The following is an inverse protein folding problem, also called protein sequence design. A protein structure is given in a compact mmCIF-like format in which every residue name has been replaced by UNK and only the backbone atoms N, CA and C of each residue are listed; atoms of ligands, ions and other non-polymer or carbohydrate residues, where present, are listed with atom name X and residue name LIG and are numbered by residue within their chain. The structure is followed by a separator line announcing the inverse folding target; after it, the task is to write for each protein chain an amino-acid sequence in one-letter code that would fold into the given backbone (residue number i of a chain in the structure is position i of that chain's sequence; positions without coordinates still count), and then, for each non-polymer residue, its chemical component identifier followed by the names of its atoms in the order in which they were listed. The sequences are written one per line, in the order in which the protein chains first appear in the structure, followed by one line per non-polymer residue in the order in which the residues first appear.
data_IF_538471615614
#
_entry.id   IF_538471615614
#
_cell.length_a   1.000
_cell.length_b   1.000
_cell.length_c   1.000
_cell.angle_alpha   90.00
_cell.angle_beta   90.00
_cell.angle_gamma   90.00
#
_symmetry.space_group_name_H-M   'P 1'
#
loop_
_entity.id
_entity.type
_entity.pdbx_description
1 polymer ?
#
# COMPACT_ATOMS: atom_id res chain seq x y z
N UNK A 1 -3.25 3.19 -5.66
CA UNK A 1 -1.86 2.75 -5.58
C UNK A 1 -2.26 1.85 -6.25
N UNK A 2 -0.93 1.19 -7.20
CA UNK A 2 -1.06 -0.15 -7.97
C UNK A 2 -0.08 -1.42 -7.60
N UNK A 3 -1.16 -2.41 -6.75
CA UNK A 3 -0.52 -3.15 -5.92
C UNK A 3 -0.09 -4.22 -7.05
N UNK A 4 0.57 -4.68 -7.07
CA UNK A 4 1.06 -6.13 -7.98
C UNK A 4 0.46 -7.13 -7.63
N UNK A 5 0.10 -8.12 -8.49
CA UNK A 5 -0.58 -9.33 -8.05
C UNK A 5 0.60 -10.04 -6.97
N UNK A 6 1.48 -9.97 -6.91
CA UNK A 6 2.14 -11.08 -6.18
C UNK A 6 2.21 -10.25 -4.86
N UNK A 7 2.20 -9.28 -4.94
CA UNK A 7 1.92 -8.52 -3.48
C UNK A 7 0.61 -8.33 -2.75
N UNK A 8 -0.40 -8.67 -3.22
CA UNK A 8 -1.64 -9.20 -3.22
C UNK A 8 -1.52 -10.52 -2.62
N UNK A 9 -1.18 -11.18 -3.38
CA UNK A 9 -1.17 -12.99 -2.73
C UNK A 9 -0.40 -12.69 -1.22
N UNK A 10 0.72 -12.07 -1.35
CA UNK A 10 1.75 -12.02 -0.32
C UNK A 10 0.79 -11.37 1.22
N UNK A 11 0.23 -10.52 0.74
CA UNK A 11 -0.73 -10.07 1.61
C UNK A 11 -2.26 -10.97 2.01
N UNK A 12 -2.58 -11.07 1.33
CA UNK A 12 -3.11 -12.10 1.76
C UNK A 12 -2.98 -13.95 2.21
N UNK A 13 -1.71 -14.27 2.08
CA UNK A 13 -1.53 -14.98 2.74
C UNK A 13 -1.04 -14.62 4.28
N UNK A 14 -0.34 -13.28 4.51
CA UNK A 14 -0.03 -12.96 5.88
C UNK A 14 -1.53 -12.82 6.82
N UNK A 15 -2.46 -12.05 5.97
CA UNK A 15 -3.68 -12.01 6.88
C UNK A 15 -4.02 -13.14 6.85
N UNK A 16 -4.45 -14.55 6.22
CA UNK A 16 -5.06 -15.80 6.46
C UNK A 16 -4.15 -16.54 7.79
N UNK A 17 -3.10 -15.99 7.87
CA UNK A 17 -1.89 -16.75 8.98
C UNK A 17 -2.17 -16.23 10.82
N UNK A 18 -2.56 -14.95 10.20
CA UNK A 18 -2.59 -14.04 11.13
C UNK A 18 -4.33 -14.05 11.77
N UNK A 19 -4.99 -13.62 10.92
CA UNK A 19 -6.52 -13.82 10.98
C UNK A 19 -7.43 -14.97 10.78
N UNK A 20 -7.06 -15.87 10.16
CA UNK A 20 -7.72 -17.34 9.66
C UNK A 20 -8.71 -16.77 8.49
N UNK A 21 -9.24 -15.41 8.09
CA UNK A 21 -9.99 -15.56 7.09
C UNK A 21 -9.19 -14.91 6.19
N UNK A 22 -9.77 -15.96 4.74
CA UNK A 22 -9.14 -15.80 3.73
C UNK A 22 -9.62 -14.17 3.10
N UNK A 23 -9.18 -13.84 2.02
CA UNK A 23 -9.56 -12.82 1.48
C UNK A 23 -9.55 -12.46 0.22
N UNK A 24 -10.35 -12.00 -0.67
CA UNK A 24 -10.06 -11.83 -2.15
C UNK A 24 -9.33 -10.72 -2.46
N UNK A 25 -8.91 -10.85 -3.75
CA UNK A 25 -8.15 -10.10 -4.32
C UNK A 25 -8.92 -8.46 -4.01
N UNK A 26 -10.08 -7.99 -4.18
CA UNK A 26 -10.24 -6.44 -3.94
C UNK A 26 -10.16 -5.97 -2.29
N UNK A 27 -10.81 -6.67 -1.59
CA UNK A 27 -10.78 -7.07 -0.04
C UNK A 27 -9.20 -6.68 0.37
N UNK A 28 -8.24 -7.53 -0.09
CA UNK A 28 -7.14 -7.33 0.31
C UNK A 28 -5.96 -6.25 -0.55
N UNK A 29 -6.78 -5.29 -1.41
CA UNK A 29 -6.73 -4.24 -1.85
C UNK A 29 -6.92 -2.81 -1.06
N UNK A 30 -8.32 -3.16 -0.98
CA UNK A 30 -8.98 -2.01 0.51
C UNK A 30 -8.02 -2.19 1.63
N UNK A 31 -7.85 -3.43 2.38
CA UNK A 31 -6.84 -3.47 3.45
C UNK A 31 -5.41 -3.19 3.43
N UNK A 32 -5.09 -3.32 2.25
CA UNK A 32 -3.79 -2.78 2.30
C UNK A 32 -3.63 -1.59 2.25
N UNK A 33 -4.28 -0.85 0.89
CA UNK A 33 -4.73 0.77 1.47
C UNK A 33 -4.67 1.46 2.42
N UNK A 34 -5.21 1.09 3.02
CA UNK A 34 -5.95 1.53 4.78
C UNK A 34 -4.71 1.35 5.81
N UNK A 35 -4.01 -0.07 5.62
CA UNK A 35 -2.74 0.17 6.40
C UNK A 35 -1.53 0.64 6.38
N UNK A 36 -1.70 1.14 4.89
CA UNK A 36 -0.42 2.12 4.43
C UNK A 36 -1.00 3.14 5.10
N UNK A 37 -2.33 3.61 4.79
CA UNK A 37 -2.64 5.23 5.43
C UNK A 37 -1.90 5.55 6.63
N UNK A 38 -2.53 3.90 7.84
CA UNK A 38 -2.37 3.72 9.06
C UNK A 38 -0.42 4.57 9.16
N UNK A 39 -0.33 3.59 8.64
CA UNK A 39 1.42 3.35 8.60
C UNK A 39 2.02 5.16 8.05
N UNK A 40 1.43 5.72 7.17
CA UNK A 40 2.02 7.08 6.71
C UNK A 40 1.39 8.45 7.79
N UNK A 41 0.46 8.04 8.04
CA UNK A 41 -0.04 8.99 9.13
C UNK A 41 0.82 8.56 10.60
N UNK A 42 0.94 7.58 11.01
CA UNK A 42 1.74 7.69 12.33
C UNK A 42 3.31 7.96 11.80
N UNK A 43 3.86 8.33 11.05
CA UNK A 43 5.36 7.88 10.70
C UNK A 43 5.65 9.69 10.08
N UNK A 44 4.36 10.50 10.19
CA UNK A 44 4.28 11.84 9.57
C UNK A 44 4.72 11.71 7.91
N UNK A 45 4.81 10.78 7.30
CA UNK A 45 4.81 11.16 5.84
C UNK A 45 3.52 11.17 4.86
N UNK A 46 4.16 11.38 3.87
CA UNK A 46 3.07 12.58 2.69
C UNK A 46 2.27 11.08 2.23
N UNK A 47 1.15 11.43 1.66
CA UNK A 47 0.05 11.14 1.09
C UNK A 47 1.10 10.31 -0.43
N UNK A 48 0.04 9.19 -0.91
CA UNK A 48 1.10 8.37 -2.03
C UNK A 48 1.20 9.41 -3.29
N UNK A 49 -0.02 10.33 -3.55
CA UNK A 49 0.02 11.15 -4.66
C UNK A 49 1.03 11.75 -4.25
N UNK A 50 1.12 12.65 -2.81
CA UNK A 50 1.76 13.69 -2.38
C UNK A 50 3.69 12.98 -2.69
N UNK A 51 3.84 11.69 -2.79
CA UNK A 51 4.70 11.35 -2.69
C UNK A 51 5.35 11.32 -4.03
N UNK A 52 4.63 10.70 -5.21
CA UNK A 52 5.09 10.52 -6.28
C UNK A 52 4.98 11.81 -7.71
N UNK A 53 4.07 13.22 -6.54
CA UNK A 53 4.26 14.19 -7.61
C UNK A 53 6.20 15.28 -6.87
N UNK A 54 6.61 14.99 -5.97
CA UNK A 54 7.54 15.25 -5.38
C UNK A 54 9.01 14.37 -6.15
N UNK A 55 8.60 13.19 -6.51
CA UNK A 55 9.30 12.05 -7.34
C UNK A 55 9.80 12.83 -8.44
N UNK A 56 8.47 13.36 -9.05
CA UNK A 56 8.43 13.83 -10.46
C UNK A 56 9.09 14.73 -10.41
N UNK A 57 8.98 16.39 -9.83
CA UNK A 57 9.95 17.40 -9.79
C UNK A 57 11.33 17.31 -9.78
N UNK A 58 11.93 15.90 -8.85
CA UNK A 58 13.38 15.94 -8.53
C UNK A 58 14.11 15.49 -9.55
N UNK A 59 13.01 14.74 -10.46
CA UNK A 59 13.94 14.33 -12.63
C UNK A 59 13.94 15.53 -12.75
N UNK A 60 13.54 16.51 -13.05
CA UNK A 60 13.34 17.71 -14.08
C UNK A 60 14.67 18.79 -13.80
N UNK A 61 15.51 18.29 -12.66
CA UNK A 61 16.58 19.70 -12.31
C UNK A 61 18.09 19.15 -12.24
N UNK A 62 18.29 17.56 -13.11
CA UNK A 62 19.38 17.45 -13.20
C UNK A 62 20.06 17.65 -14.99
#
# INVERSE_FOLDING_TARGET
MQFTQRSIQNFQRLYLQKFSEQLSDEEAKRKAEYLLGFYRIVFGLPSVEEFFDNKINEKETE
#
